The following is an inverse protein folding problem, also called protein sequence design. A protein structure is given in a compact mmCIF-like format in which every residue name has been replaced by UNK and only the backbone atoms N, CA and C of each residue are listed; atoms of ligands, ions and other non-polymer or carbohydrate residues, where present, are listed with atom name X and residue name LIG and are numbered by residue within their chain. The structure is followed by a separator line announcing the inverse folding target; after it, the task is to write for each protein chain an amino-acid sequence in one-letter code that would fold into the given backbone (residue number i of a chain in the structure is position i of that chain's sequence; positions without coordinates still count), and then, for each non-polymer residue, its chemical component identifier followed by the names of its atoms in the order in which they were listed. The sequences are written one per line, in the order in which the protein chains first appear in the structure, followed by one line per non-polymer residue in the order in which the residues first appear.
data_IF_851897396853
#
_entry.id   IF_851897396853
#
_cell.length_a   1.000
_cell.length_b   1.000
_cell.length_c   1.000
_cell.angle_alpha   90.00
_cell.angle_beta   90.00
_cell.angle_gamma   90.00
#
_symmetry.space_group_name_H-M   'P 1'
#
loop_
_entity.id
_entity.type
_entity.pdbx_description
1 polymer ?
#
# COMPACT_ATOMS: atom_id res chain seq x y z
N UNK A 1 -5.46 -30.90 20.66
CA UNK A 1 -4.83 -31.17 19.22
C UNK A 1 -5.09 -30.13 18.27
N UNK A 2 -6.49 -30.21 18.40
CA UNK A 2 -6.88 -28.87 17.33
C UNK A 2 -6.55 -27.32 17.73
N UNK A 3 -6.59 -27.24 19.20
CA UNK A 3 -6.54 -25.77 19.52
C UNK A 3 -4.63 -25.42 19.70
N UNK A 4 -3.95 -26.60 19.00
CA UNK A 4 -2.41 -26.27 19.06
C UNK A 4 -2.39 -25.07 17.88
N UNK A 5 -2.83 -25.73 16.19
CA UNK A 5 -2.98 -25.52 15.25
C UNK A 5 -3.50 -24.20 14.89
N UNK A 6 -4.62 -24.04 15.91
CA UNK A 6 -5.41 -22.67 15.54
C UNK A 6 -4.44 -21.80 16.11
N UNK A 7 -3.87 -21.97 17.67
CA UNK A 7 -3.35 -21.18 18.23
C UNK A 7 -1.61 -20.79 17.20
N UNK A 8 -1.35 -21.51 16.54
CA UNK A 8 0.11 -21.59 16.01
C UNK A 8 -0.58 -20.59 14.45
N UNK A 9 -1.79 -20.66 14.22
CA UNK A 9 -2.06 -20.34 12.82
C UNK A 9 -2.14 -18.52 13.23
N UNK A 10 -2.98 -18.04 14.52
CA UNK A 10 -2.75 -17.06 14.75
C UNK A 10 -1.84 -15.87 15.25
N UNK A 11 -0.39 -16.93 15.95
CA UNK A 11 0.33 -16.60 16.13
C UNK A 11 1.26 -16.06 14.66
N UNK A 12 1.17 -16.95 13.42
CA UNK A 12 1.49 -16.23 12.02
C UNK A 12 1.22 -15.64 11.81
N UNK A 13 -0.61 -15.33 12.20
CA UNK A 13 -1.19 -13.97 11.33
C UNK A 13 -0.83 -12.95 11.96
N UNK A 14 -0.63 -13.13 13.55
CA UNK A 14 0.15 -11.92 14.32
C UNK A 14 1.70 -11.52 13.71
N UNK A 15 2.85 -12.78 13.48
CA UNK A 15 3.88 -12.17 12.76
C UNK A 15 4.07 -11.50 11.47
N UNK A 16 2.79 -11.84 10.27
CA UNK A 16 2.58 -11.24 9.20
C UNK A 16 2.22 -9.77 9.13
N UNK A 17 1.20 -9.81 10.14
CA UNK A 17 0.82 -8.33 10.72
C UNK A 17 2.19 -7.66 11.00
N UNK A 18 3.20 -8.02 11.60
CA UNK A 18 4.11 -7.39 12.71
C UNK A 18 5.24 -7.07 11.28
N UNK A 19 5.67 -8.21 10.49
CA UNK A 19 6.43 -7.80 9.92
C UNK A 19 5.81 -6.61 8.92
N UNK A 20 4.72 -6.31 8.12
CA UNK A 20 4.09 -5.03 7.50
C UNK A 20 4.65 -3.38 8.20
N UNK A 21 4.61 -3.47 9.97
CA UNK A 21 4.75 -2.23 10.76
C UNK A 21 6.30 -1.71 10.25
N UNK A 22 7.34 -2.22 9.56
CA UNK A 22 8.60 -1.75 9.18
C UNK A 22 8.67 -1.22 7.90
N UNK A 23 8.12 -1.69 7.18
CA UNK A 23 7.29 -1.01 5.28
C UNK A 23 6.62 -0.44 5.52
N UNK A 24 5.65 -0.09 6.16
CA UNK A 24 4.59 1.15 6.48
C UNK A 24 5.26 2.26 6.92
N UNK A 25 6.43 1.74 7.74
CA UNK A 25 6.85 3.07 8.74
C UNK A 25 8.03 3.61 7.80
N UNK A 26 8.68 2.73 6.86
CA UNK A 26 9.40 3.05 5.56
C UNK A 26 8.71 4.37 4.77
N UNK A 27 7.88 3.47 4.02
CA UNK A 27 6.88 4.24 2.95
C UNK A 27 6.38 5.60 3.44
N UNK A 28 5.94 5.61 4.60
CA UNK A 28 5.56 7.01 5.59
C UNK A 28 6.58 7.93 5.90
N UNK A 29 7.45 7.81 6.04
CA UNK A 29 8.49 8.35 6.46
C UNK A 29 9.46 9.27 4.93
N UNK A 30 9.47 8.23 3.81
CA UNK A 30 9.52 8.66 2.52
C UNK A 30 8.46 9.36 1.88
N UNK A 31 7.22 9.71 2.19
CA UNK A 31 6.22 10.40 2.03
C UNK A 31 6.07 11.47 2.44
N UNK A 32 6.79 12.10 3.66
CA UNK A 32 7.21 13.05 4.19
C UNK A 32 8.20 14.08 2.66
N UNK A 33 8.94 13.21 1.97
CA UNK A 33 9.38 14.01 0.85
C UNK A 33 8.54 14.98 -0.19
N UNK A 34 7.75 13.41 -0.82
CA UNK A 34 6.84 13.87 -1.43
C UNK A 34 6.04 15.33 -0.77
N UNK A 35 5.22 15.27 0.36
CA UNK A 35 4.50 16.74 1.28
C UNK A 35 5.73 17.59 1.05
N UNK A 36 6.72 17.91 1.49
CA UNK A 36 8.00 18.37 1.48
C UNK A 36 7.99 19.28 -0.17
N UNK A 37 8.27 18.48 -1.30
CA UNK A 37 8.31 18.94 -2.89
C UNK A 37 6.98 19.92 -2.85
N UNK A 38 5.89 19.94 -2.29
CA UNK A 38 4.86 20.17 -3.12
C UNK A 38 4.10 21.52 -1.61
N UNK A 39 5.03 21.56 -1.06
CA UNK A 39 4.42 22.41 0.17
C UNK A 39 4.24 24.04 -0.18
N UNK A 40 5.33 24.21 -1.39
CA UNK A 40 5.77 25.45 -1.44
C UNK A 40 4.62 25.77 -2.49
N UNK A 41 4.91 24.92 -3.76
CA UNK A 41 3.43 25.30 -4.94
C UNK A 41 1.84 25.66 -3.69
N UNK A 42 1.27 24.56 -3.08
CA UNK A 42 0.30 24.78 -2.61
C UNK A 42 0.41 25.84 -2.31
N UNK A 43 1.17 26.42 -1.01
CA UNK A 43 1.28 27.46 -0.24
C UNK A 43 0.84 28.57 -1.58
N UNK A 44 1.90 28.97 -2.67
CA UNK A 44 1.19 30.15 -3.37
C UNK A 44 0.14 29.96 -3.94
N UNK A 45 -0.71 28.76 -3.89
CA UNK A 45 -1.96 28.60 -4.83
C UNK A 45 -3.02 28.81 -3.51
N UNK A 46 -2.84 28.35 -2.49
CA UNK A 46 -3.73 28.93 -1.21
C UNK A 46 -3.61 30.06 -1.44
N UNK A 47 -2.28 31.24 -1.39
CA UNK A 47 -2.07 32.28 -1.19
C UNK A 47 -3.19 33.26 -2.11
N UNK A 48 -3.01 32.73 -3.83
CA UNK A 48 -3.61 33.21 -4.76
C UNK A 48 -4.89 33.14 -4.58
N UNK A 49 -5.37 31.94 -3.77
CA UNK A 49 -6.96 31.91 -3.75
C UNK A 49 -7.92 32.60 -2.63
N UNK A 50 -6.75 32.75 -1.86
CA UNK A 50 -7.27 34.03 -0.90
C UNK A 50 -7.23 35.20 -1.33
N UNK A 51 -6.58 36.06 -1.86
CA UNK A 51 -6.69 36.79 -2.54
C UNK A 51 -7.68 37.43 -3.73
N UNK A 52 -8.03 36.25 -4.42
CA UNK A 52 -9.30 36.45 -5.04
C UNK A 52 -10.37 36.48 -4.08
N UNK A 53 -10.60 35.69 -3.28
CA UNK A 53 -11.74 35.93 -2.31
C UNK A 53 -11.69 37.30 -1.40
N UNK A 54 -10.64 37.44 -0.92
CA UNK A 54 -10.06 39.48 -0.51
C UNK A 54 -11.54 40.19 -1.67
N UNK A 55 -11.13 40.22 -2.51
CA UNK A 55 -11.24 40.99 -3.65
C UNK A 55 -12.56 40.64 -4.04
N UNK A 56 -13.82 40.08 -3.01
CA UNK A 56 -14.85 39.72 -3.16
C UNK A 56 -15.19 38.48 -4.54
N UNK A 57 -14.29 37.94 -4.59
CA UNK A 57 -14.49 36.59 -5.87
C UNK A 57 -14.80 35.64 -5.15
N UNK A 58 -14.84 34.28 -5.99
CA UNK A 58 -15.03 33.13 -5.25
C UNK A 58 -13.56 32.21 -6.47
N UNK A 59 -13.97 31.04 -6.11
CA UNK A 59 -12.72 30.12 -6.55
C UNK A 59 -13.39 28.98 -7.07
N UNK A 60 -14.28 28.81 -7.62
CA UNK A 60 -14.89 27.44 -8.08
C UNK A 60 -14.09 26.64 -8.58
N UNK A 61 -14.23 25.06 -8.80
CA UNK A 61 -13.76 24.16 -9.36
C UNK A 61 -13.21 24.10 -10.68
N UNK A 62 -14.27 24.72 -11.99
CA UNK A 62 -14.10 25.49 -13.26
C UNK A 62 -12.43 26.16 -12.75
N UNK A 63 -12.85 27.45 -12.27
CA UNK A 63 -11.98 28.27 -12.64
C UNK A 63 -10.46 27.61 -12.12
N UNK A 64 -10.25 27.14 -10.80
CA UNK A 64 -9.40 26.70 -10.32
C UNK A 64 -8.38 25.24 -11.27
N UNK A 65 -9.55 25.03 -12.69
CA UNK A 65 -8.89 24.21 -13.77
C UNK A 65 -8.06 25.22 -14.58
N UNK A 66 -8.28 26.38 -14.38
CA UNK A 66 -8.02 27.24 -15.79
C UNK A 66 -6.50 28.04 -15.18
N UNK A 67 -6.16 28.05 -13.85
CA UNK A 67 -5.55 28.73 -13.05
C UNK A 67 -3.66 27.73 -13.15
N UNK A 68 -3.19 28.47 -13.46
CA UNK A 68 -1.27 28.07 -14.66
C UNK A 68 -1.13 27.81 -13.15
N UNK A 69 -0.71 28.32 -12.29
CA UNK A 69 -0.81 27.38 -10.50
C UNK A 69 -0.58 26.36 -10.50
N UNK A 70 -2.59 26.25 -10.46
CA UNK A 70 -3.02 24.59 -9.60
C UNK A 70 -2.76 23.84 -11.42
N UNK A 71 -2.55 23.97 -12.45
CA UNK A 71 -2.14 23.29 -13.30
C UNK A 71 -0.57 22.86 -13.50
N UNK A 72 0.23 23.52 -12.51
CA UNK A 72 1.98 23.32 -12.53
C UNK A 72 1.83 22.75 -11.53
N UNK A 73 0.99 22.83 -10.52
CA UNK A 73 0.69 21.80 -9.53
C UNK A 73 0.46 20.28 -9.44
N UNK A 74 -0.69 20.35 -10.28
CA UNK A 74 -0.73 19.03 -10.67
C UNK A 74 0.09 18.46 -11.54
N UNK A 75 0.89 18.46 -12.72
CA UNK A 75 1.90 17.99 -12.86
C UNK A 75 2.96 17.76 -11.65
N UNK A 76 3.45 18.54 -11.02
CA UNK A 76 4.55 18.27 -9.96
C UNK A 76 3.90 16.99 -9.46
N UNK A 77 2.50 17.52 -8.67
CA UNK A 77 1.96 15.84 -7.66
C UNK A 77 2.09 14.90 -8.57
N UNK A 78 1.52 14.64 -10.20
CA UNK A 78 2.26 13.36 -11.12
C UNK A 78 3.58 13.11 -10.92
N UNK A 79 4.57 14.06 -10.74
CA UNK A 79 6.18 13.73 -11.05
C UNK A 79 6.16 12.84 -10.24
N UNK A 80 6.02 13.10 -8.79
CA UNK A 80 6.24 13.21 -7.00
C UNK A 80 5.50 11.64 -7.20
N UNK A 81 4.75 11.78 -7.52
CA UNK A 81 3.67 9.95 -7.22
C UNK A 81 4.46 9.00 -7.66
N UNK A 82 4.41 9.67 -9.22
CA UNK A 82 5.17 8.66 -10.05
C UNK A 82 6.81 8.00 -9.51
N UNK A 83 7.59 8.94 -9.10
CA UNK A 83 8.68 8.29 -8.64
C UNK A 83 8.84 7.81 -7.27
N UNK A 84 8.17 8.21 -6.38
CA UNK A 84 7.10 7.55 -5.18
C UNK A 84 6.63 6.48 -5.39
N UNK A 85 5.89 6.41 -6.63
CA UNK A 85 5.07 4.74 -6.29
C UNK A 85 6.00 4.16 -7.27
N UNK A 86 7.18 4.14 -7.76
CA UNK A 86 7.97 3.24 -8.76
C UNK A 86 9.27 2.62 -7.16
N UNK A 87 9.47 3.99 -6.68
CA UNK A 87 10.36 3.34 -4.98
C UNK A 87 9.54 2.58 -4.41
N UNK A 88 8.21 2.80 -4.04
CA UNK A 88 7.27 1.75 -3.10
C UNK A 88 6.97 0.38 -3.88
N UNK A 89 6.82 0.29 -5.41
CA UNK A 89 6.90 -0.84 -5.76
C UNK A 89 8.02 -1.55 -5.75
N UNK A 90 9.07 -0.87 -5.72
CA UNK A 90 10.65 -1.88 -5.43
C UNK A 90 10.74 -2.34 -4.21
N UNK A 91 10.13 -1.57 -2.85
CA UNK A 91 9.83 -1.75 -1.62
C UNK A 91 9.14 -3.19 -1.24
N UNK A 92 7.49 -2.91 -2.39
CA UNK A 92 6.57 -4.03 -2.05
C UNK A 92 7.22 -5.65 -2.86
N UNK A 93 8.21 -5.51 -3.89
CA UNK A 93 8.83 -6.53 -4.74
C UNK A 93 9.72 -7.07 -3.66
N UNK A 94 11.06 -6.11 -2.92
CA UNK A 94 11.62 -6.58 -1.70
C UNK A 94 10.56 -7.51 -0.70
N UNK A 95 9.76 -7.09 -0.27
CA UNK A 95 9.12 -7.25 0.99
C UNK A 95 8.54 -8.74 0.31
N UNK A 96 7.69 -8.57 -0.67
CA UNK A 96 7.08 -10.17 -1.25
C UNK A 96 8.04 -11.50 -1.32
N UNK A 97 9.21 -11.28 -1.32
CA UNK A 97 10.48 -12.22 -0.98
C UNK A 97 10.23 -13.11 0.49
N UNK A 98 10.41 -12.15 1.25
CA UNK A 98 10.17 -12.55 2.43
C UNK A 98 8.91 -12.70 3.47
N UNK A 99 7.85 -11.82 2.75
CA UNK A 99 6.70 -12.85 2.67
C UNK A 99 6.52 -14.21 2.17
N UNK A 100 6.97 -14.51 1.01
CA UNK A 100 6.79 -15.85 0.37
C UNK A 100 7.88 -16.75 1.23
N UNK A 101 8.68 -16.41 1.97
CA UNK A 101 9.81 -17.41 2.84
C UNK A 101 9.34 -17.64 4.14
N UNK A 102 7.99 -16.54 4.55
CA UNK A 102 7.16 -16.98 6.01
C UNK A 102 6.38 -17.84 5.48
N UNK A 103 5.16 -17.30 4.57
CA UNK A 103 4.86 -18.43 4.16
C UNK A 103 4.93 -19.84 3.60
N UNK A 104 6.49 -20.22 3.18
CA UNK A 104 6.68 -21.44 2.89
C UNK A 104 6.85 -21.71 4.23
N UNK A 105 7.56 -21.30 5.54
CA UNK A 105 7.90 -21.85 6.67
C UNK A 105 6.64 -22.09 7.71
N UNK A 106 5.58 -21.08 7.31
CA UNK A 106 4.37 -21.44 8.15
C UNK A 106 3.77 -22.74 7.61
N UNK A 107 3.38 -22.82 6.39
CA UNK A 107 2.73 -24.01 6.08
C UNK A 107 3.42 -25.24 6.69
N UNK A 108 4.85 -25.22 6.81
CA UNK A 108 5.53 -26.44 7.05
C UNK A 108 5.24 -26.54 8.12
N UNK A 109 5.18 -25.26 9.28
CA UNK A 109 5.08 -25.80 10.43
C UNK A 109 3.56 -26.19 10.75
N UNK A 110 2.56 -25.59 10.37
CA UNK A 110 0.98 -25.49 10.46
C UNK A 110 0.83 -27.53 10.13
N UNK A 111 1.92 -28.06 9.30
CA UNK A 111 0.89 -29.06 8.85
C UNK A 111 1.80 -30.00 9.65
N UNK A 112 3.27 -29.88 10.31
CA UNK A 112 3.68 -30.55 10.93
C UNK A 112 2.97 -30.54 12.64
N UNK A 113 2.34 -29.73 13.06
CA UNK A 113 1.85 -29.37 13.71
C UNK A 113 0.36 -30.39 14.18
N UNK A 114 0.20 -30.85 12.43
CA UNK A 114 -1.38 -31.25 12.99
C UNK A 114 -0.88 -32.96 12.86
N UNK A 115 0.30 -33.39 12.00
CA UNK A 115 0.72 -34.50 12.40
C UNK A 115 1.46 -35.60 13.71
N UNK A 116 0.90 -36.86 13.82
CA UNK A 116 1.35 -37.20 14.90
C UNK A 116 2.55 -38.01 14.70
N UNK A 117 3.27 -37.77 15.76
CA UNK A 117 4.83 -38.39 15.34
C UNK A 117 5.50 -39.60 14.62
N UNK A 118 4.75 -40.48 14.67
CA UNK A 118 4.83 -41.37 13.35
C UNK A 118 5.23 -41.07 11.83
N UNK A 119 4.22 -39.75 11.37
CA UNK A 119 4.69 -39.57 10.26
C UNK A 119 5.01 -38.19 9.69
N UNK A 120 6.17 -38.06 10.79
CA UNK A 120 6.93 -36.77 10.86
C UNK A 120 7.98 -37.09 9.85
N UNK A 121 8.21 -38.12 9.68
CA UNK A 121 9.18 -38.35 8.78
C UNK A 121 9.36 -38.89 7.96
N UNK A 122 7.90 -39.06 6.88
CA UNK A 122 7.36 -39.46 5.37
C UNK A 122 7.51 -38.26 4.95
N UNK A 123 7.07 -37.26 5.27
CA UNK A 123 6.75 -35.92 4.52
C UNK A 123 8.31 -35.71 3.86
N UNK A 124 8.53 -35.79 2.68
CA UNK A 124 10.07 -34.61 2.56
C UNK A 124 9.16 -33.55 1.56
N UNK A 125 9.99 -32.76 2.10
CA UNK A 125 9.64 -30.97 1.75
C UNK A 125 10.83 -30.54 0.98
N UNK A 126 10.47 -31.04 -0.38
CA UNK A 126 11.00 -29.75 -1.13
C UNK A 126 10.85 -28.79 -1.18
N UNK A 127 12.90 -28.06 -1.67
CA UNK A 127 12.83 -26.74 -2.01
C UNK A 127 12.29 -25.85 -3.17
N UNK A 128 11.32 -25.06 -2.78
CA UNK A 128 10.67 -24.86 -4.25
C UNK A 128 11.84 -23.78 -5.44
N UNK A 129 11.72 -24.24 -6.39
CA UNK A 129 12.80 -23.86 -7.38
C UNK A 129 12.14 -22.51 -7.41
N UNK A 130 13.45 -21.41 -7.93
CA UNK A 130 12.90 -19.86 -7.60
C UNK A 130 12.29 -20.02 -8.99
N UNK A 131 11.35 -20.41 -10.01
CA UNK A 131 10.66 -20.29 -10.85
C UNK A 131 9.32 -20.11 -10.70
N UNK A 132 9.07 -21.55 -9.31
CA UNK A 132 7.78 -21.37 -8.39
C UNK A 132 7.30 -20.40 -7.76
N UNK A 133 8.51 -19.32 -7.51
CA UNK A 133 8.12 -18.34 -6.45
C UNK A 133 8.01 -17.27 -7.43
N UNK A 134 8.88 -17.23 -8.28
CA UNK A 134 8.14 -16.07 -9.66
C UNK A 134 6.91 -15.77 -10.28
N UNK A 135 6.32 -17.39 -10.23
CA UNK A 135 4.87 -17.83 -10.63
C UNK A 135 4.30 -17.53 -9.25
N UNK A 136 4.72 -17.54 -8.66
CA UNK A 136 3.77 -16.87 -7.26
C UNK A 136 3.28 -16.00 -7.22
N UNK A 137 4.11 -14.59 -7.41
CA UNK A 137 4.13 -13.59 -7.65
C UNK A 137 3.19 -12.77 -8.65
N UNK A 138 3.46 -13.47 -9.61
CA UNK A 138 2.59 -13.13 -11.35
C UNK A 138 1.24 -13.45 -10.77
N UNK A 139 0.72 -14.72 -9.74
CA UNK A 139 -0.45 -15.00 -10.01
C UNK A 139 -1.02 -13.73 -8.66
N UNK A 140 -0.05 -13.67 -7.82
CA UNK A 140 -0.61 -12.94 -6.47
C UNK A 140 -1.06 -11.49 -7.12
N UNK A 141 -0.34 -10.72 -8.38
CA UNK A 141 -0.32 -9.43 -8.85
C UNK A 141 -1.35 -9.53 -9.86
N UNK A 142 -1.89 -11.11 -10.36
CA UNK A 142 -2.94 -10.72 -11.46
C UNK A 142 -2.86 -10.57 -12.74
N UNK A 143 -3.71 -10.02 -13.23
CA UNK A 143 -3.51 -9.13 -14.66
C UNK A 143 -2.75 -7.58 -14.50
N UNK A 144 -2.74 -7.38 -13.53
CA UNK A 144 -2.30 -5.45 -13.44
C UNK A 144 -1.04 -5.63 -12.79
N UNK A 145 0.20 -5.29 -13.50
CA UNK A 145 1.28 -5.12 -13.29
C UNK A 145 1.12 -3.87 -11.50
N UNK A 146 2.14 -4.08 -11.06
CA UNK A 146 2.13 -3.60 -9.39
C UNK A 146 2.22 -2.24 -9.75
N UNK A 147 2.61 -1.46 -10.51
CA UNK A 147 2.91 0.11 -11.23
C UNK A 147 1.40 0.53 -11.60
N UNK A 148 0.67 -0.08 -12.33
CA UNK A 148 -1.03 0.22 -12.79
C UNK A 148 -1.91 0.44 -11.09
N UNK A 149 -1.48 -0.84 -10.34
CA UNK A 149 -2.07 -0.60 -8.90
C UNK A 149 -1.53 0.92 -8.48
N UNK A 150 -0.69 1.10 -8.07
CA UNK A 150 0.02 2.50 -7.43
C UNK A 150 -0.77 3.69 -8.74
N UNK A 151 -0.96 3.58 -9.60
CA UNK A 151 -1.23 4.92 -10.76
C UNK A 151 -2.84 5.63 -9.75
N UNK A 152 -3.05 4.70 -9.30
CA UNK A 152 -4.31 5.48 -8.83
C UNK A 152 -3.92 6.21 -7.14
N UNK A 153 -3.20 6.64 -6.48
CA UNK A 153 -3.12 7.24 -5.94
C UNK A 153 -2.79 8.81 -5.97
N UNK A 154 -2.51 8.86 -7.18
CA UNK A 154 -2.82 9.76 -8.06
C UNK A 154 -3.82 10.58 -8.17
N UNK A 155 -5.33 10.42 -8.83
CA UNK A 155 -6.48 10.68 -8.84
C UNK A 155 -6.78 11.14 -7.29
N UNK A 156 -6.63 10.23 -6.52
CA UNK A 156 -7.23 10.45 -5.15
C UNK A 156 -6.63 11.30 -4.02
N UNK A 157 -4.94 11.59 -4.40
CA UNK A 157 -4.17 12.83 -3.77
C UNK A 157 -4.71 14.02 -4.36
N UNK A 158 -4.90 14.17 -6.15
CA UNK A 158 -5.71 15.41 -6.41
C UNK A 158 -6.97 15.92 -6.14
N UNK A 159 -7.82 14.67 -5.70
CA UNK A 159 -8.94 15.40 -5.16
C UNK A 159 -9.04 15.40 -3.41
N UNK A 160 -9.06 15.22 -2.97
CA UNK A 160 -8.63 15.28 -1.57
C UNK A 160 -8.00 16.62 -1.39
N UNK A 161 -6.82 16.89 -2.09
CA UNK A 161 -5.75 18.26 -2.34
C UNK A 161 -7.15 19.60 -2.65
N UNK A 162 -7.46 19.04 -3.55
CA UNK A 162 -8.39 20.26 -4.35
C UNK A 162 -9.32 20.82 -3.30
N UNK A 163 -10.23 19.21 -2.87
CA UNK A 163 -11.22 19.21 -1.93
C UNK A 163 -10.80 20.33 -0.69
N UNK A 164 -9.62 20.36 -0.26
CA UNK A 164 -9.34 20.89 0.82
C UNK A 164 -9.16 22.13 0.33
N UNK A 165 -8.40 22.63 -0.89
CA UNK A 165 -8.01 23.97 -0.95
C UNK A 165 -9.07 25.03 -0.73
N UNK A 166 -10.39 24.20 -1.95
CA UNK A 166 -11.40 24.94 -2.02
C UNK A 166 -12.50 25.16 -0.48
N UNK A 167 -12.84 23.62 -0.09
CA UNK A 167 -13.32 24.16 1.23
C UNK A 167 -12.71 24.76 2.08
N UNK A 168 -11.59 25.31 2.44
CA UNK A 168 -11.02 25.92 3.43
C UNK A 168 -10.99 27.43 3.30
N UNK A 169 -10.50 27.88 2.00
CA UNK A 169 -10.90 28.85 1.20
C UNK A 169 -12.19 29.50 1.16
N UNK A 170 -12.48 28.70 0.80
CA UNK A 170 -14.41 29.32 1.26
C UNK A 170 -14.25 29.81 2.41
N UNK A 171 -14.42 28.84 3.21
CA UNK A 171 -14.16 29.33 5.00
C UNK A 171 -13.69 30.49 5.22
N UNK A 172 -12.82 31.21 4.52
CA UNK A 172 -11.95 32.19 4.81
C UNK A 172 -10.82 31.50 5.75
N UNK A 173 -10.23 30.38 5.87
CA UNK A 173 -9.33 29.83 6.79
C UNK A 173 -7.96 31.03 5.99
N UNK A 174 -7.58 31.08 7.11
CA UNK A 174 -5.60 31.55 6.91
C UNK A 174 -5.23 30.39 5.61
N UNK A 175 -4.79 31.07 4.98
CA UNK A 175 -4.07 30.63 3.17
C UNK A 175 -2.95 29.08 3.71
N UNK A 176 -2.25 29.91 5.18
CA UNK A 176 -0.93 29.02 5.58
C UNK A 176 -1.59 27.82 6.16
N UNK A 177 -2.87 27.82 6.81
CA UNK A 177 -3.22 26.56 7.18
C UNK A 177 -3.52 26.24 6.68
N UNK A 178 -4.45 26.94 5.09
CA UNK A 178 -5.33 26.27 4.30
C UNK A 178 -4.17 24.93 3.62
N UNK A 179 -3.35 25.68 3.16
CA UNK A 179 -2.44 25.12 2.45
C UNK A 179 -1.24 23.48 3.35
N UNK A 180 -0.92 24.30 4.37
CA UNK A 180 -0.51 22.50 5.81
C UNK A 180 -1.84 21.32 5.68
N UNK A 181 -3.14 21.94 5.83
CA UNK A 181 -4.01 21.01 6.02
C UNK A 181 -4.05 20.13 4.45
N UNK A 182 -4.28 21.08 3.69
CA UNK A 182 -4.03 20.69 1.92
C UNK A 182 -2.75 19.66 2.04
N UNK A 183 -1.89 19.39 2.39
CA UNK A 183 -0.46 18.73 2.26
C UNK A 183 -1.12 17.47 3.13
N UNK A 184 -1.33 17.78 4.15
CA UNK A 184 -1.02 17.10 5.06
C UNK A 184 -2.63 15.95 5.45
N UNK A 185 -2.93 16.34 4.87
CA UNK A 185 -5.14 15.18 5.07
C UNK A 185 -5.43 15.42 3.46
N UNK A 186 -4.70 16.57 2.38
CA UNK A 186 -5.19 15.82 1.20
C UNK A 186 -4.55 15.10 0.13
N UNK A 187 -3.16 14.77 0.52
CA UNK A 187 -2.33 13.96 -0.08
C UNK A 187 -2.46 12.82 0.61
N UNK A 188 -2.77 12.67 1.75
CA UNK A 188 -2.82 11.49 2.66
C UNK A 188 -3.39 10.19 2.18
N UNK A 189 -4.91 10.33 1.22
CA UNK A 189 -5.24 9.49 0.36
C UNK A 189 -4.82 8.82 -0.60
N UNK A 190 -4.08 9.73 -1.20
CA UNK A 190 -2.83 8.56 -2.11
C UNK A 190 -1.85 7.91 -1.38
N UNK A 191 -1.31 8.16 0.19
CA UNK A 191 -0.40 7.37 0.64
C UNK A 191 -1.53 6.29 1.61
N UNK A 192 -2.24 6.32 1.77
CA UNK A 192 -3.17 5.35 2.22
C UNK A 192 -3.48 4.38 1.56
N UNK A 193 -3.87 4.85 -0.46
CA UNK A 193 -4.09 3.97 -1.81
C UNK A 193 -2.83 3.27 -1.34
N UNK A 194 -1.76 3.51 -1.60
CA UNK A 194 -0.10 2.71 -1.41
C UNK A 194 0.02 1.47 -0.72
N UNK A 195 -0.13 1.71 0.64
CA UNK A 195 -0.45 1.11 1.62
C UNK A 195 -1.39 0.06 1.67
N UNK A 196 -2.35 0.02 1.91
CA UNK A 196 -3.45 -0.27 1.24
C UNK A 196 -3.07 -1.82 -0.24
N UNK A 197 -2.70 -0.89 -0.83
CA UNK A 197 -1.88 -2.09 -2.29
C UNK A 197 -0.57 -2.96 -1.74
N UNK A 198 -0.02 -2.48 -0.96
CA UNK A 198 1.06 -2.88 -0.72
C UNK A 198 0.58 -4.00 0.66
N UNK A 199 -0.02 -3.85 1.12
CA UNK A 199 -0.94 -5.04 2.53
C UNK A 199 -1.37 -5.97 1.66
N UNK A 200 -1.96 -5.45 1.01
CA UNK A 200 -3.01 -6.75 -0.13
C UNK A 200 -1.98 -7.59 -1.20
N UNK A 201 -1.11 -6.85 -1.40
CA UNK A 201 0.13 -7.88 -1.97
C UNK A 201 0.94 -8.68 -1.19
N UNK A 202 1.41 -8.05 -0.16
CA UNK A 202 1.59 -9.27 0.97
C UNK A 202 0.79 -10.10 1.14
N UNK A 203 -0.06 -9.69 1.62
CA UNK A 203 -1.46 -11.19 1.98
C UNK A 203 -1.82 -11.93 1.23
N UNK A 204 -1.63 -11.48 0.02
CA UNK A 204 -2.20 -12.16 -1.28
C UNK A 204 -0.45 -13.10 -1.64
N UNK A 205 0.30 -12.35 -1.65
CA UNK A 205 1.43 -13.56 -2.10
C UNK A 205 1.69 -14.64 -0.80
N UNK A 206 1.85 -14.26 0.56
CA UNK A 206 1.93 -15.09 1.85
C UNK A 206 0.79 -16.48 0.94
N UNK A 207 -0.35 -16.04 0.94
CA UNK A 207 -1.73 -16.95 0.98
C UNK A 207 -1.26 -17.75 -0.31
N UNK A 208 -0.96 -17.55 -1.40
CA UNK A 208 -0.23 -18.25 -2.74
C UNK A 208 0.08 -19.06 -2.34
N UNK A 209 1.63 -18.62 -1.31
CA UNK A 209 2.63 -19.27 -1.36
C UNK A 209 2.08 -20.54 -0.22
N UNK A 210 1.22 -20.45 0.57
CA UNK A 210 0.95 -21.58 1.66
C UNK A 210 -0.14 -22.99 0.83
N UNK A 211 -1.18 -22.06 -0.05
CA UNK A 211 -1.60 -22.48 -0.84
C UNK A 211 -0.75 -23.45 -1.49
N UNK A 212 0.23 -23.10 -2.27
CA UNK A 212 1.16 -24.03 -3.45
C UNK A 212 1.72 -24.66 -2.17
N UNK A 213 2.25 -24.52 -1.87
CA UNK A 213 2.28 -25.97 -0.73
C UNK A 213 1.75 -26.76 -0.27
N UNK A 214 0.61 -26.38 0.21
CA UNK A 214 -0.39 -27.64 0.05
C UNK A 214 -0.93 -28.50 -1.07
N UNK A 215 -1.11 -27.68 -2.08
CA UNK A 215 -1.15 -28.52 -3.30
C UNK A 215 -0.25 -29.39 -3.93
N UNK A 216 1.33 -28.89 -3.38
CA UNK A 216 2.27 -30.12 -3.53
C UNK A 216 2.47 -30.97 -2.69
N UNK A 217 1.74 -31.13 -1.75
CA UNK A 217 2.16 -31.84 -0.35
C UNK A 217 1.24 -33.62 -0.46
N UNK A 218 1.63 -34.36 -0.40
CA UNK A 218 0.93 -35.86 -0.77
C UNK A 218 0.15 -35.96 0.43
N UNK A 219 0.05 -35.26 1.38
CA UNK A 219 -0.49 -35.47 2.38
C UNK A 219 -1.55 -34.76 2.60
N UNK A 220 -1.62 -33.58 2.05
CA UNK A 220 -3.12 -32.87 2.04
C UNK A 220 -3.76 -33.09 1.20
N UNK A 221 -4.97 -33.20 1.69
CA UNK A 221 -6.57 -33.56 0.17
C UNK A 221 -7.40 -32.30 0.56
N UNK A 222 -7.35 -31.22 1.40
CA UNK A 222 -7.96 -29.95 1.55
C UNK A 222 -7.65 -28.82 2.56
N UNK A 223 -7.60 -27.57 2.38
CA UNK A 223 -7.28 -26.73 3.41
C UNK A 223 -8.46 -25.86 3.41
N UNK A 224 -8.83 -25.41 4.70
CA UNK A 224 -10.06 -24.75 4.97
C UNK A 224 -9.25 -22.94 5.60
N UNK A 225 -10.34 -21.84 5.17
CA UNK A 225 -9.08 -20.60 6.19
C UNK A 225 -10.85 -20.16 7.20
N UNK A 226 -10.41 -20.35 8.55
CA UNK A 226 -11.13 -19.29 9.42
C UNK A 226 -11.01 -18.26 9.09
N UNK A 227 -12.51 -17.53 9.40
CA UNK A 227 -12.29 -16.09 9.28
C UNK A 227 -11.80 -15.39 10.45
#
# INVERSE_FOLDING_TARGET
MPDNVITLAEQFRAELINGDAAAVQAMTRRWLSVEQALTGQIQTLAEEMAAIQADGGSVPVWKLWQMQRYQSLLAQVGVELKQYGQWAAGQIEAQQQEVLAMGDEHAKALLLAQMDGNRKTAVAWDKLPAGAVQNITAIAQGSQPLNKLLANAYPTAVQGLTNLLITNTALGVNPRVTARTAVRKGLAQGLQHILLVARDQQIRNYREMVRTRYDRSPVVYGYMRLA
#
